data_IF_222187790736
#
_entry.id   IF_222187790736
#
_cell.length_a   1.000
_cell.length_b   1.000
_cell.length_c   1.000
_cell.angle_alpha   90.00
_cell.angle_beta   90.00
_cell.angle_gamma   90.00
#
_symmetry.space_group_name_H-M   'P 1'
#
loop_
_entity.id
_entity.type
_entity.pdbx_description
1 polymer ?
#
# COMPACT_ATOMS: atom_id res chain seq x y z
N UNK A 1 -1.41 13.57 9.71
CA UNK A 1 -0.61 13.22 8.85
C UNK A 1 -1.01 13.40 7.40
N UNK A 2 -0.02 14.20 7.26
CA UNK A 2 -0.46 15.15 6.14
C UNK A 2 0.28 14.75 4.48
N UNK A 3 -0.20 14.39 3.76
CA UNK A 3 -0.27 14.32 2.50
C UNK A 3 1.44 13.73 1.84
N UNK A 4 1.76 12.14 2.01
CA UNK A 4 1.52 11.32 -0.04
C UNK A 4 2.31 12.34 -0.84
N UNK A 5 3.43 13.08 -0.49
CA UNK A 5 4.11 13.98 -1.59
C UNK A 5 5.09 12.89 -2.75
N UNK A 6 5.04 11.79 -2.00
CA UNK A 6 6.06 10.95 -2.75
C UNK A 6 4.92 9.68 -3.46
N UNK A 7 4.10 9.48 -3.56
CA UNK A 7 3.12 8.92 -4.59
C UNK A 7 2.89 9.59 -5.64
N UNK A 8 3.16 10.91 -5.67
CA UNK A 8 2.84 11.48 -6.96
C UNK A 8 4.55 11.49 -8.22
N UNK A 9 5.50 11.13 -7.31
CA UNK A 9 6.60 11.04 -8.01
C UNK A 9 6.74 9.36 -8.33
N UNK A 10 6.50 8.49 -7.94
CA UNK A 10 6.76 6.91 -8.12
C UNK A 10 5.64 6.12 -7.75
N UNK A 11 4.25 6.67 -8.61
CA UNK A 11 2.94 5.88 -8.43
C UNK A 11 2.66 4.14 -8.37
N UNK A 12 3.68 3.85 -9.26
CA UNK A 12 4.26 2.62 -9.15
C UNK A 12 4.67 1.37 -7.96
N UNK A 13 5.48 2.35 -7.40
CA UNK A 13 5.98 1.26 -5.57
C UNK A 13 5.00 2.11 -4.70
N UNK A 14 4.10 2.34 -4.53
CA UNK A 14 3.58 2.97 -3.76
C UNK A 14 2.43 2.26 -3.20
N UNK A 15 2.25 1.89 -2.00
CA UNK A 15 0.72 1.28 -1.90
C UNK A 15 -0.19 2.56 -0.91
N UNK A 16 -1.14 2.70 -1.61
CA UNK A 16 -2.26 3.39 -1.36
C UNK A 16 -2.94 2.75 0.31
N UNK A 17 -3.12 3.97 0.99
CA UNK A 17 -3.37 3.29 2.30
C UNK A 17 -4.02 4.56 2.98
N UNK A 18 -5.51 4.33 3.87
CA UNK A 18 -5.78 5.50 4.42
C UNK A 18 -5.35 6.17 5.59
N UNK A 19 -5.41 7.34 5.43
CA UNK A 19 -5.10 8.10 6.80
C UNK A 19 -5.67 7.47 8.07
N UNK A 20 -5.21 7.74 8.93
CA UNK A 20 -5.73 7.07 9.85
C UNK A 20 -5.82 8.49 10.79
N UNK A 21 -7.46 8.44 11.25
CA UNK A 21 -8.02 9.93 12.16
C UNK A 21 -8.61 8.96 13.67
N UNK A 22 -7.58 8.21 14.30
CA UNK A 22 -8.02 8.18 15.91
C UNK A 22 -9.84 7.06 15.93
N UNK A 23 -9.47 6.42 14.92
CA UNK A 23 -10.17 4.77 14.93
C UNK A 23 -9.82 4.11 15.82
N UNK A 24 -10.06 3.11 17.04
CA UNK A 24 -9.70 2.48 17.84
C UNK A 24 -10.09 0.91 17.22
N UNK A 25 -10.68 1.05 15.93
CA UNK A 25 -11.16 -0.43 15.10
C UNK A 25 -10.43 -0.67 13.80
N UNK A 26 -9.53 0.95 13.80
CA UNK A 26 -8.98 0.95 11.79
C UNK A 26 -7.56 -0.18 12.20
N UNK A 27 -7.71 -1.33 11.07
CA UNK A 27 -6.92 -2.50 10.91
C UNK A 27 -6.48 -2.40 9.60
N UNK A 28 -6.30 -1.00 8.62
CA UNK A 28 -5.62 -0.69 7.76
C UNK A 28 -4.51 -1.29 7.23
N UNK A 29 -3.49 -0.70 8.37
CA UNK A 29 -2.30 -1.68 8.84
C UNK A 29 -2.11 -2.95 8.36
N UNK A 30 -2.95 -3.92 9.52
CA UNK A 30 -3.17 -5.22 9.55
C UNK A 30 -3.53 -5.60 8.20
N UNK A 31 -4.11 -5.16 8.00
CA UNK A 31 -4.87 -5.97 6.00
C UNK A 31 -4.07 -5.91 5.21
N UNK A 32 -2.65 -5.10 5.79
CA UNK A 32 -1.71 -4.75 4.58
C UNK A 32 -0.67 -6.30 4.60
N UNK A 33 -0.68 -6.57 6.00
CA UNK A 33 0.20 -8.06 5.96
C UNK A 33 -0.08 -9.23 4.75
N UNK A 34 -1.13 -9.81 4.64
CA UNK A 34 -1.04 -10.26 3.33
C UNK A 34 -0.34 -10.17 2.21
N UNK A 35 -0.42 -8.48 1.73
CA UNK A 35 -0.26 -7.68 0.59
C UNK A 35 1.58 -7.90 0.36
N UNK A 36 2.40 -7.35 1.97
CA UNK A 36 3.77 -7.40 2.40
C UNK A 36 4.23 -8.77 2.26
N UNK A 37 3.99 -9.94 2.81
CA UNK A 37 4.06 -11.38 2.70
C UNK A 37 4.25 -11.69 1.22
N UNK A 38 3.25 -11.55 -0.07
CA UNK A 38 3.50 -11.38 -1.28
C UNK A 38 4.40 -10.70 -2.04
N UNK A 39 4.34 -9.75 -1.60
CA UNK A 39 5.92 -8.55 -2.14
C UNK A 39 7.14 -8.91 -2.21
N UNK A 40 7.32 -9.41 -0.70
CA UNK A 40 8.84 -10.33 -0.24
C UNK A 40 9.32 -11.52 -1.37
N UNK A 41 8.24 -12.25 -2.14
CA UNK A 41 8.14 -13.26 -2.57
C UNK A 41 9.13 -13.36 -4.31
N UNK A 42 8.57 -12.01 -4.79
CA UNK A 42 8.83 -11.57 -6.04
C UNK A 42 10.23 -10.60 -6.31
N UNK A 43 10.61 -11.22 -7.29
CA UNK A 43 12.02 -9.75 -7.68
C UNK A 43 11.88 -8.36 -7.79
N UNK A 44 10.13 -8.33 -8.51
CA UNK A 44 9.67 -6.59 -8.85
C UNK A 44 8.42 -6.54 -8.48
N UNK A 45 8.55 -6.19 -7.06
CA UNK A 45 7.36 -5.55 -6.30
C UNK A 45 6.19 -4.87 -7.18
N UNK A 46 6.59 -3.85 -8.41
CA UNK A 46 6.03 -3.26 -9.19
C UNK A 46 4.65 -4.05 -10.24
N UNK A 47 5.20 -5.46 -10.33
CA UNK A 47 4.39 -6.50 -11.23
C UNK A 47 2.87 -6.47 -10.05
N UNK A 48 3.12 -6.91 -9.25
CA UNK A 48 2.20 -7.26 -8.11
C UNK A 48 0.85 -5.58 -7.70
N UNK A 49 2.03 -4.38 -7.27
CA UNK A 49 1.22 -3.24 -7.23
C UNK A 49 0.08 -2.94 -8.13
N UNK A 50 0.99 -3.07 -9.58
CA UNK A 50 0.59 -2.65 -10.55
C UNK A 50 -1.38 -3.68 -10.73
N UNK A 51 -1.27 -4.92 -10.54
CA UNK A 51 -2.21 -5.53 -10.57
C UNK A 51 -3.33 -5.55 -9.74
N UNK A 52 -2.66 -4.91 -8.52
CA UNK A 52 -3.86 -4.46 -7.21
C UNK A 52 -4.59 -2.95 -7.85
N UNK A 53 -3.99 -2.18 -8.96
CA UNK A 53 -4.67 -1.14 -9.29
C UNK A 53 -5.97 -1.26 -9.98
N UNK A 54 -5.70 -2.33 -10.99
CA UNK A 54 -6.48 -2.63 -11.70
C UNK A 54 -7.90 -3.58 -11.61
N UNK A 55 -7.74 -3.96 -10.07
CA UNK A 55 -8.99 -4.32 -10.29
C UNK A 55 -10.15 -3.60 -8.34
#
# INVERSE_FOLDING_TARGET
IIHLHLILFHPENAIPIDSWFDDKNDKELLDLLPLLDDLMKVEDVRLVLDESRNN
#
